data_IF_114824581543
#
_entry.id   IF_114824581543
#
_cell.length_a   1.000
_cell.length_b   1.000
_cell.length_c   1.000
_cell.angle_alpha   90.00
_cell.angle_beta   90.00
_cell.angle_gamma   90.00
#
_symmetry.space_group_name_H-M   'P 1'
#
loop_
_entity.id
_entity.type
_entity.pdbx_description
1 polymer ?
#
# COMPACT_ATOMS: atom_id res chain seq x y z
N UNK A 1 5.97 -42.76 7.28
CA UNK A 1 4.95 -42.56 8.15
C UNK A 1 4.35 -41.26 7.41
N UNK A 2 3.42 -41.10 7.37
CA UNK A 2 3.27 -39.21 6.84
C UNK A 2 2.50 -39.08 8.34
N UNK A 3 3.58 -38.18 8.73
CA UNK A 3 2.76 -37.06 9.91
C UNK A 3 1.29 -36.84 10.51
N UNK A 4 0.86 -36.52 10.53
CA UNK A 4 -0.71 -35.98 11.13
C UNK A 4 -0.83 -34.77 11.92
N UNK A 5 -0.45 -33.79 11.66
CA UNK A 5 -0.51 -32.30 12.30
C UNK A 5 -1.93 -31.67 12.62
N UNK A 6 -1.66 -31.27 14.12
CA UNK A 6 -2.96 -30.23 14.60
C UNK A 6 -2.48 -28.67 14.11
N UNK A 7 -3.06 -28.03 13.68
CA UNK A 7 -2.67 -26.27 13.59
C UNK A 7 -4.01 -25.86 14.63
N UNK A 8 -3.44 -24.90 15.46
CA UNK A 8 -4.78 -24.16 16.34
C UNK A 8 -4.61 -22.66 16.00
N UNK A 9 -5.66 -22.12 15.33
CA UNK A 9 -5.90 -20.30 15.11
C UNK A 9 -6.61 -20.13 15.97
N UNK A 10 -7.31 -18.56 15.35
CA UNK A 10 -8.08 -18.33 15.46
C UNK A 10 -9.53 -17.60 14.55
N UNK A 11 -10.36 -17.57 15.14
CA UNK A 11 -11.49 -17.18 14.12
C UNK A 11 -11.16 -16.54 12.32
N UNK A 12 -10.44 -15.63 12.51
CA UNK A 12 -10.11 -14.83 11.50
C UNK A 12 -9.29 -15.58 10.28
N UNK A 13 -8.70 -16.36 11.17
CA UNK A 13 -7.29 -16.26 10.41
C UNK A 13 -7.46 -17.76 9.79
N UNK A 14 -8.60 -18.75 10.05
CA UNK A 14 -8.90 -20.21 9.99
C UNK A 14 -8.79 -20.41 8.34
N UNK A 15 -9.70 -19.64 7.74
CA UNK A 15 -9.84 -19.88 6.13
C UNK A 15 -8.16 -19.56 5.56
N UNK A 16 -7.31 -18.68 6.13
CA UNK A 16 -6.21 -18.15 5.43
C UNK A 16 -5.53 -19.43 5.26
N UNK A 17 -5.07 -19.89 7.14
CA UNK A 17 -4.37 -21.17 7.31
C UNK A 17 -4.59 -22.23 6.29
N UNK A 18 -5.63 -22.50 6.13
CA UNK A 18 -6.20 -23.33 5.27
C UNK A 18 -5.56 -23.67 3.77
N UNK A 19 -6.10 -22.42 3.49
CA UNK A 19 -5.43 -22.06 1.87
C UNK A 19 -4.04 -21.69 1.94
N UNK A 20 -3.34 -21.62 2.79
CA UNK A 20 -1.45 -21.75 2.78
C UNK A 20 -1.39 -23.37 2.97
N UNK A 21 -2.11 -24.14 4.08
CA UNK A 21 -2.00 -25.28 4.21
C UNK A 21 -2.21 -26.21 2.43
N UNK A 22 -2.98 -26.20 1.88
CA UNK A 22 -4.04 -26.37 0.79
C UNK A 22 -2.76 -26.09 -0.67
N UNK A 23 -2.20 -24.92 -0.35
CA UNK A 23 -0.61 -24.45 -1.05
C UNK A 23 0.62 -25.28 -1.04
N UNK A 24 0.63 -26.25 0.02
CA UNK A 24 1.51 -26.77 0.51
C UNK A 24 1.44 -28.33 0.10
N UNK A 25 0.32 -28.51 -0.49
CA UNK A 25 0.09 -30.48 -1.20
C UNK A 25 0.82 -30.90 -1.45
N UNK A 26 2.46 -30.87 -1.61
CA UNK A 26 3.22 -32.01 -1.32
C UNK A 26 4.30 -31.98 -0.16
N UNK A 27 3.22 -31.79 1.19
CA UNK A 27 4.31 -31.50 2.28
C UNK A 27 4.98 -32.58 3.26
N UNK A 28 4.37 -34.24 2.96
CA UNK A 28 4.92 -34.64 3.47
C UNK A 28 3.80 -35.45 4.82
N UNK A 29 2.95 -34.39 4.75
CA UNK A 29 2.03 -34.48 5.90
C UNK A 29 0.31 -34.14 5.52
N UNK A 30 -0.19 -34.43 6.54
CA UNK A 30 -1.62 -34.56 6.62
C UNK A 30 -1.67 -34.01 7.79
N UNK A 31 -3.15 -33.22 7.76
CA UNK A 31 -3.23 -31.74 8.88
C UNK A 31 -4.79 -31.27 8.89
N UNK A 32 -4.88 -30.94 10.35
CA UNK A 32 -6.52 -30.33 10.51
C UNK A 32 -6.40 -29.12 11.33
N UNK A 33 -7.36 -28.70 11.34
CA UNK A 33 -7.38 -26.58 11.79
C UNK A 33 -8.35 -27.48 13.04
N UNK A 34 -8.00 -26.51 13.93
CA UNK A 34 -8.78 -26.31 15.17
C UNK A 34 -8.91 -24.74 15.91
N UNK A 35 -10.16 -24.75 15.86
CA UNK A 35 -10.19 -22.88 16.71
C UNK A 35 -11.06 -23.10 18.24
N UNK A 36 -10.26 -22.95 19.03
CA UNK A 36 -10.46 -22.89 20.43
C UNK A 36 -11.64 -21.55 20.79
N UNK A 37 -12.29 -21.39 20.08
CA UNK A 37 -13.56 -20.10 20.27
C UNK A 37 -13.09 -18.97 20.30
N UNK A 38 -11.70 -18.38 19.81
CA UNK A 38 -11.68 -16.94 19.94
C UNK A 38 -11.56 -16.45 18.66
N UNK A 39 -11.74 -15.08 18.33
CA UNK A 39 -11.76 -14.43 17.10
C UNK A 39 -10.44 -14.39 16.30
N UNK A 40 -9.17 -13.98 17.76
CA UNK A 40 -7.39 -13.55 16.95
C UNK A 40 -6.76 -14.20 17.71
N UNK A 41 -5.88 -15.14 17.08
CA UNK A 41 -4.61 -16.24 17.41
C UNK A 41 -3.90 -15.44 18.54
N UNK A 42 -3.60 -14.54 18.33
CA UNK A 42 -2.75 -13.98 19.20
C UNK A 42 -2.98 -13.72 20.98
N UNK A 43 -3.82 -13.83 21.69
CA UNK A 43 -4.73 -13.85 22.36
C UNK A 43 -4.49 -15.16 23.12
N UNK A 44 -4.07 -16.48 22.36
CA UNK A 44 -4.40 -17.44 23.08
C UNK A 44 -3.55 -17.50 24.18
N UNK A 45 -3.73 -18.19 25.17
CA UNK A 45 -2.89 -19.13 26.86
C UNK A 45 -2.64 -20.06 27.15
N UNK A 46 -1.57 -20.49 27.38
CA UNK A 46 -1.67 -22.27 27.57
C UNK A 46 -3.20 -22.52 28.60
N UNK A 47 -3.54 -21.70 29.52
CA UNK A 47 -4.65 -22.81 30.23
C UNK A 47 -5.80 -22.47 29.25
N UNK A 48 -6.25 -21.63 28.23
CA UNK A 48 -7.18 -21.57 27.60
C UNK A 48 -7.32 -22.13 26.47
N UNK A 49 -5.65 -22.89 25.76
CA UNK A 49 -5.74 -23.63 25.38
C UNK A 49 -5.73 -25.44 26.03
N UNK A 50 -5.35 -25.76 27.32
CA UNK A 50 -5.69 -26.84 28.00
C UNK A 50 -6.92 -26.70 28.60
N UNK A 51 -7.89 -25.92 28.30
CA UNK A 51 -9.73 -26.15 28.52
C UNK A 51 -10.56 -26.47 27.63
N UNK A 52 -9.83 -25.84 26.57
CA UNK A 52 -10.86 -25.50 25.28
C UNK A 52 -10.13 -26.38 24.20
N UNK A 53 -9.01 -26.93 23.79
CA UNK A 53 -8.02 -27.36 22.45
C UNK A 53 -8.57 -29.02 22.00
N UNK A 54 -9.61 -29.48 23.38
CA UNK A 54 -9.99 -30.71 23.29
C UNK A 54 -9.27 -32.43 23.23
N UNK A 55 -9.58 -33.10 22.70
CA UNK A 55 -8.81 -34.33 22.10
C UNK A 55 -7.86 -34.37 21.31
N UNK A 56 -6.84 -34.85 21.75
CA UNK A 56 -5.33 -34.74 20.50
C UNK A 56 -4.71 -36.01 20.19
N UNK A 57 -5.84 -36.82 20.58
CA UNK A 57 -5.34 -38.31 19.93
C UNK A 57 -5.35 -38.74 18.65
N UNK A 58 -4.12 -39.01 17.94
CA UNK A 58 -3.97 -38.90 16.77
C UNK A 58 -3.77 -38.14 15.89
N UNK A 59 -2.90 -37.12 16.50
CA UNK A 59 -1.96 -36.35 16.12
C UNK A 59 -0.48 -36.40 16.52
N UNK A 60 0.82 -36.80 15.59
CA UNK A 60 1.91 -36.41 15.83
C UNK A 60 3.06 -35.50 16.98
N UNK A 61 2.02 -34.06 16.16
CA UNK A 61 2.45 -32.50 16.91
C UNK A 61 1.17 -31.34 16.85
N UNK A 62 1.06 -30.49 17.50
CA UNK A 62 -0.05 -29.22 17.66
C UNK A 62 1.38 -28.20 17.17
N UNK A 63 0.70 -27.31 16.20
CA UNK A 63 1.36 -26.27 15.68
C UNK A 63 0.66 -25.36 16.23
N UNK A 64 1.06 -24.22 17.22
CA UNK A 64 0.37 -22.92 17.47
C UNK A 64 0.73 -21.89 16.68
N UNK A 65 0.07 -21.18 16.76
CA UNK A 65 0.36 -19.60 16.19
C UNK A 65 1.62 -19.16 16.88
N UNK A 66 2.98 -18.23 16.09
CA UNK A 66 3.77 -17.91 16.41
C UNK A 66 3.77 -16.87 17.47
N UNK A 67 3.02 -16.11 17.56
CA UNK A 67 2.57 -15.08 17.92
C UNK A 67 1.60 -15.75 19.68
N UNK A 68 1.51 -17.14 19.84
CA UNK A 68 1.29 -17.28 21.05
C UNK A 68 1.68 -17.42 22.10
N UNK A 69 1.28 -16.81 23.04
CA UNK A 69 1.54 -16.81 24.43
C UNK A 69 1.79 -18.18 25.37
N UNK A 70 2.46 -18.70 25.98
CA UNK A 70 2.71 -19.59 26.91
C UNK A 70 3.87 -20.84 26.70
N UNK A 71 3.60 -21.33 27.83
CA UNK A 71 5.10 -22.54 28.29
C UNK A 71 4.24 -23.96 27.14
N UNK A 72 5.44 -24.09 26.05
CA UNK A 72 4.79 -25.35 25.40
C UNK A 72 5.28 -26.23 25.91
N UNK A 73 6.81 -26.59 26.96
CA UNK A 73 6.73 -27.71 27.48
C UNK A 73 5.74 -27.90 28.62
N UNK A 74 5.19 -26.92 29.04
CA UNK A 74 3.70 -27.13 30.00
C UNK A 74 2.81 -28.08 29.49
N UNK A 75 2.22 -27.51 28.12
CA UNK A 75 1.04 -28.04 27.36
C UNK A 75 1.75 -29.15 26.52
N UNK A 76 3.05 -29.54 26.24
CA UNK A 76 3.48 -30.73 25.72
C UNK A 76 2.73 -31.85 26.87
N UNK A 77 3.28 -31.60 28.44
CA UNK A 77 3.28 -32.30 29.15
C UNK A 77 1.76 -32.86 29.72
N UNK A 78 1.19 -31.72 29.69
CA UNK A 78 -0.31 -31.67 29.51
C UNK A 78 -1.18 -32.52 28.65
N UNK A 79 -0.63 -33.08 27.37
CA UNK A 79 -1.25 -33.43 26.67
C UNK A 79 -0.74 -34.49 25.78
N UNK A 80 0.63 -34.63 26.52
CA UNK A 80 1.15 -35.73 26.31
C UNK A 80 1.98 -36.01 24.80
N UNK A 81 1.74 -34.83 23.71
CA UNK A 81 2.65 -34.84 22.71
C UNK A 81 3.03 -32.96 22.41
N UNK A 82 3.98 -33.41 21.44
CA UNK A 82 5.10 -32.40 20.79
C UNK A 82 3.89 -31.03 20.73
N UNK A 83 4.29 -29.75 21.38
CA UNK A 83 3.89 -28.86 21.06
C UNK A 83 5.35 -27.56 20.65
N UNK A 84 4.69 -27.04 19.04
CA UNK A 84 5.46 -26.76 18.62
C UNK A 84 4.67 -25.31 17.84
N UNK A 85 5.68 -24.11 18.03
CA UNK A 85 5.39 -22.69 17.52
C UNK A 85 5.57 -22.60 16.31
N UNK A 86 4.44 -22.83 15.08
CA UNK A 86 4.91 -21.89 13.51
C UNK A 86 5.23 -20.80 13.42
N UNK A 87 5.21 -19.80 12.51
CA UNK A 87 5.96 -18.98 12.16
C UNK A 87 5.30 -18.29 12.80
N UNK A 88 4.93 -16.61 13.42
CA UNK A 88 4.76 -15.39 13.45
C UNK A 88 3.37 -15.36 12.64
N UNK A 89 3.80 -15.40 11.30
CA UNK A 89 3.23 -14.84 10.17
C UNK A 89 2.34 -16.30 9.09
N UNK A 90 1.58 -16.70 8.66
CA UNK A 90 0.82 -17.77 8.42
C UNK A 90 1.37 -17.95 6.72
N UNK A 91 2.18 -16.84 5.98
CA UNK A 91 2.27 -16.96 4.80
C UNK A 91 3.94 -17.31 5.17
N UNK A 92 4.44 -17.60 5.96
CA UNK A 92 5.88 -17.72 6.56
C UNK A 92 5.85 -19.04 6.69
N UNK A 93 4.56 -19.86 6.87
CA UNK A 93 4.46 -21.19 7.27
C UNK A 93 5.02 -22.18 6.24
N UNK A 94 5.21 -21.69 4.74
CA UNK A 94 6.00 -22.48 3.67
C UNK A 94 7.48 -22.96 3.82
N UNK A 95 7.69 -21.08 4.89
CA UNK A 95 9.17 -20.99 5.00
C UNK A 95 9.54 -22.33 6.11
N UNK A 96 8.67 -22.28 6.98
CA UNK A 96 9.32 -23.07 8.22
C UNK A 96 8.67 -24.54 8.17
N UNK A 97 8.44 -24.68 6.44
CA UNK A 97 8.69 -25.89 6.86
C UNK A 97 9.76 -25.94 5.02
N UNK A 98 10.74 -24.97 5.01
CA UNK A 98 11.83 -24.97 4.17
C UNK A 98 11.44 -24.59 2.40
N UNK A 99 10.41 -24.36 2.69
CA UNK A 99 9.68 -24.14 1.50
C UNK A 99 9.51 -22.61 1.06
N UNK A 100 8.93 -22.13 -0.69
CA UNK A 100 9.14 -20.93 -0.93
C UNK A 100 7.38 -20.30 -1.04
N UNK A 101 6.85 -19.31 -0.09
CA UNK A 101 5.57 -18.27 -0.14
C UNK A 101 5.50 -17.90 -1.86
N UNK A 102 4.24 -18.66 -2.12
CA UNK A 102 3.76 -17.98 -3.31
C UNK A 102 3.57 -16.23 -3.34
N UNK A 103 4.11 -15.11 -3.93
CA UNK A 103 3.79 -13.96 -4.23
C UNK A 103 2.67 -14.04 -4.45
N UNK A 104 1.60 -13.35 -3.61
CA UNK A 104 0.21 -12.90 -4.23
C UNK A 104 0.03 -11.64 -5.15
N UNK A 105 -0.14 -11.82 -6.31
CA UNK A 105 -0.63 -10.51 -7.42
C UNK A 105 -1.74 -9.77 -6.84
N UNK A 106 -1.27 -8.60 -6.48
CA UNK A 106 -2.10 -7.18 -6.01
C UNK A 106 -2.51 -6.73 -7.20
N UNK A 107 -3.09 -6.88 -8.24
CA UNK A 107 -3.21 -6.12 -9.24
C UNK A 107 -4.98 -6.16 -9.11
N UNK A 108 -5.79 -6.74 -8.68
CA UNK A 108 -7.58 -6.67 -9.08
C UNK A 108 -7.59 -5.03 -8.21
N UNK A 109 -9.02 -4.28 -8.46
CA UNK A 109 -9.76 -3.33 -7.61
C UNK A 109 -11.17 -3.46 -7.82
N UNK A 110 -11.81 -2.85 -7.38
CA UNK A 110 -13.47 -2.91 -7.09
C UNK A 110 -13.41 -1.36 -7.13
N UNK A 111 -12.96 -0.48 -6.50
CA UNK A 111 -12.97 0.73 -6.63
C UNK A 111 -12.42 1.45 -7.36
N UNK A 112 -12.85 2.57 -8.33
CA UNK A 112 -12.75 3.11 -9.43
C UNK A 112 -12.12 4.61 -8.97
N UNK A 113 -11.14 5.16 -9.26
CA UNK A 113 -9.89 6.23 -8.66
C UNK A 113 -10.70 7.20 -9.70
N UNK A 114 -11.26 8.17 -8.88
CA UNK A 114 -11.25 9.53 -9.72
C UNK A 114 -9.81 10.41 -9.65
N UNK A 115 -8.85 11.44 -10.29
CA UNK A 115 -7.62 12.02 -10.01
C UNK A 115 -8.43 13.43 -10.59
N UNK A 116 -8.71 14.47 -10.14
CA UNK A 116 -9.02 15.81 -10.03
C UNK A 116 -7.93 16.87 -10.08
N UNK A 117 -7.99 17.38 -11.05
CA UNK A 117 -7.21 18.18 -11.47
C UNK A 117 -8.42 19.96 -11.51
N UNK A 118 -7.73 19.60 -10.29
CA UNK A 118 -8.79 21.10 -9.25
C UNK A 118 -8.66 22.56 -9.88
N UNK A 119 -7.65 22.71 -10.71
CA UNK A 119 -7.36 24.07 -11.15
C UNK A 119 -7.23 24.29 -12.66
N UNK A 120 -8.24 23.68 -13.12
CA UNK A 120 -8.43 22.74 -14.67
C UNK A 120 -8.91 24.29 -15.24
N UNK A 121 -9.53 25.01 -15.03
CA UNK A 121 -9.64 26.45 -15.90
C UNK A 121 -8.09 27.32 -15.76
N UNK A 122 -7.29 27.02 -15.15
CA UNK A 122 -5.87 28.26 -14.98
C UNK A 122 -4.99 27.19 -15.97
N UNK A 123 -5.06 26.03 -16.47
CA UNK A 123 -4.56 24.82 -17.93
C UNK A 123 -4.50 25.26 -19.46
N UNK A 124 -3.51 25.34 -19.75
CA UNK A 124 -3.59 25.04 -21.28
C UNK A 124 -4.15 23.43 -21.44
N UNK A 125 -4.81 23.56 -22.57
CA UNK A 125 -4.64 22.30 -23.08
C UNK A 125 -3.66 21.06 -22.49
N UNK A 126 -2.48 21.45 -23.13
CA UNK A 126 -0.52 20.68 -23.16
C UNK A 126 -0.84 20.34 -21.56
N UNK A 127 -0.97 21.10 -20.58
CA UNK A 127 -0.76 21.24 -19.14
C UNK A 127 -2.17 20.19 -18.70
N UNK A 128 -3.00 20.21 -19.07
CA UNK A 128 -3.91 19.60 -18.73
C UNK A 128 -3.72 17.72 -19.03
N UNK A 129 -3.30 17.82 -20.78
CA UNK A 129 -3.00 16.69 -20.81
C UNK A 129 -2.11 16.10 -20.16
N UNK A 130 -0.68 16.97 -19.84
CA UNK A 130 0.49 16.32 -19.22
C UNK A 130 0.21 15.81 -17.72
N UNK A 131 -0.81 16.68 -17.50
CA UNK A 131 -1.72 16.58 -16.01
C UNK A 131 -2.14 14.74 -16.09
N UNK A 132 -3.37 14.69 -16.99
CA UNK A 132 -3.68 13.71 -16.97
C UNK A 132 -2.97 12.33 -17.36
N UNK A 133 -1.91 12.33 -18.34
CA UNK A 133 -1.08 11.84 -18.54
C UNK A 133 -0.35 10.71 -17.14
N UNK A 134 0.21 11.77 -16.25
CA UNK A 134 0.79 11.67 -15.29
C UNK A 134 0.01 11.15 -14.44
N UNK A 135 -1.32 11.17 -13.80
CA UNK A 135 -2.59 11.00 -13.00
C UNK A 135 -2.96 9.08 -13.79
N UNK A 136 -2.92 9.02 -14.94
CA UNK A 136 -2.97 7.58 -15.30
C UNK A 136 -2.01 6.58 -15.35
N UNK A 137 -0.85 7.36 -15.29
CA UNK A 137 0.64 6.43 -15.31
C UNK A 137 0.43 6.11 -13.41
N UNK A 138 -0.01 6.84 -12.47
CA UNK A 138 -0.08 7.14 -10.86
C UNK A 138 -1.13 6.18 -10.73
N UNK A 139 -2.14 5.84 -12.01
CA UNK A 139 -2.93 4.47 -11.81
C UNK A 139 -4.47 5.19 -11.53
N UNK A 140 -4.80 6.29 -12.25
CA UNK A 140 -6.60 6.71 -12.15
C UNK A 140 -6.56 6.42 -13.41
N UNK A 141 -8.29 5.71 -12.81
CA UNK A 141 -8.98 5.19 -14.07
C UNK A 141 -9.96 6.18 -14.93
N UNK A 142 -10.42 7.63 -14.20
CA UNK A 142 -10.93 8.81 -14.55
C UNK A 142 -10.43 10.04 -13.89
N UNK A 143 -10.35 11.20 -15.18
CA UNK A 143 -9.79 12.79 -14.83
C UNK A 143 -10.98 13.07 -14.80
N UNK A 144 -11.06 13.72 -13.37
CA UNK A 144 -12.02 14.76 -12.85
C UNK A 144 -11.46 16.12 -13.35
N UNK A 145 -12.33 16.84 -14.20
CA UNK A 145 -12.07 18.21 -13.87
C UNK A 145 -12.50 19.09 -13.06
N UNK A 146 -12.09 19.94 -12.52
CA UNK A 146 -12.76 20.54 -10.96
C UNK A 146 -12.42 22.04 -11.79
N UNK A 147 -13.85 22.87 -12.01
CA UNK A 147 -14.06 23.77 -11.97
C UNK A 147 -13.77 24.70 -10.95
N UNK A 148 -13.25 25.96 -10.98
CA UNK A 148 -13.46 26.88 -10.06
C UNK A 148 -14.62 27.67 -9.74
N UNK A 149 -14.91 27.77 -8.47
CA UNK A 149 -16.06 29.03 -8.39
C UNK A 149 -16.03 30.24 -8.99
N UNK A 150 -17.01 30.86 -9.71
CA UNK A 150 -17.03 32.47 -10.19
C UNK A 150 -15.54 32.83 -11.21
N UNK A 151 -15.18 31.34 -11.64
CA UNK A 151 -14.31 31.35 -12.65
C UNK A 151 -15.14 30.90 -13.76
N UNK A 152 -14.84 31.74 -14.97
CA UNK A 152 -14.80 31.11 -16.10
C UNK A 152 -14.20 30.03 -16.71
N UNK A 153 -14.96 28.63 -17.85
CA UNK A 153 -13.91 28.11 -18.36
C UNK A 153 -14.12 28.23 -19.67
N UNK A 154 -13.48 28.81 -20.47
CA UNK A 154 -13.72 28.78 -21.87
C UNK A 154 -13.86 27.99 -22.85
N UNK A 155 -12.40 26.98 -22.55
CA UNK A 155 -11.64 25.96 -23.30
C UNK A 155 -12.38 24.70 -22.30
N UNK A 156 -13.27 24.64 -21.60
CA UNK A 156 -13.82 23.51 -21.01
C UNK A 156 -14.24 22.50 -22.21
N UNK A 157 -15.00 22.57 -23.53
CA UNK A 157 -15.67 22.02 -23.99
C UNK A 157 -14.11 21.05 -24.98
N UNK A 158 -13.55 22.31 -25.71
CA UNK A 158 -11.52 21.56 -25.92
C UNK A 158 -10.89 20.77 -24.68
N UNK A 159 -11.32 21.00 -23.58
CA UNK A 159 -10.55 20.22 -22.61
C UNK A 159 -11.27 18.73 -22.34
N UNK A 160 -12.42 18.85 -22.72
CA UNK A 160 -13.10 17.46 -22.76
C UNK A 160 -12.96 16.64 -23.92
N UNK A 161 -12.89 16.86 -25.05
CA UNK A 161 -12.32 16.36 -26.06
C UNK A 161 -11.32 16.28 -26.38
N UNK A 162 -10.01 17.34 -26.10
CA UNK A 162 -8.94 16.43 -26.03
C UNK A 162 -8.40 15.49 -25.17
N UNK A 163 -9.11 15.38 -23.49
CA UNK A 163 -8.76 14.23 -23.16
C UNK A 163 -9.49 13.49 -23.45
N UNK A 164 -10.33 12.92 -24.39
CA UNK A 164 -11.33 11.92 -24.82
C UNK A 164 -10.86 11.62 -26.04
N UNK A 165 -10.17 12.42 -27.12
CA UNK A 165 -9.08 12.05 -28.09
C UNK A 165 -7.75 11.05 -27.60
N UNK A 166 -7.35 11.17 -26.75
CA UNK A 166 -6.32 10.44 -25.77
C UNK A 166 -6.51 9.64 -24.98
N UNK A 167 -8.25 9.24 -25.04
CA UNK A 167 -8.67 7.90 -24.54
C UNK A 167 -8.86 7.63 -23.23
N UNK A 168 -8.78 8.77 -22.29
CA UNK A 168 -9.27 9.20 -21.01
C UNK A 168 -10.85 8.98 -21.00
N UNK A 169 -11.37 7.99 -20.16
CA UNK A 169 -12.52 8.65 -19.13
C UNK A 169 -12.72 9.69 -18.86
N UNK A 170 -13.83 10.46 -18.46
CA UNK A 170 -13.35 12.20 -17.71
C UNK A 170 -14.53 12.39 -17.26
N UNK A 171 -14.67 13.03 -16.04
CA UNK A 171 -15.54 13.81 -15.00
C UNK A 171 -15.51 14.81 -15.51
N UNK A 172 -16.61 15.58 -14.88
CA UNK A 172 -16.48 17.31 -14.65
C UNK A 172 -17.11 17.83 -13.15
N UNK A 173 -16.32 18.48 -12.48
CA UNK A 173 -16.75 19.03 -10.85
C UNK A 173 -17.21 20.17 -11.24
N UNK A 174 -18.18 20.45 -11.21
CA UNK A 174 -18.74 21.59 -10.69
C UNK A 174 -19.87 22.32 -10.53
N UNK A 175 -20.30 23.48 -9.66
CA UNK A 175 -21.76 23.63 -8.77
C UNK A 175 -22.29 24.28 -10.00
N UNK A 176 -21.63 25.31 -11.06
CA UNK A 176 -22.46 25.87 -11.93
C UNK A 176 -23.09 24.92 -12.85
N UNK A 177 -24.43 25.22 -13.41
CA UNK A 177 -25.57 24.10 -13.86
C UNK A 177 -24.90 24.77 -15.55
N UNK A 178 -24.73 25.33 -16.14
CA UNK A 178 -24.00 26.01 -17.26
C UNK A 178 -22.87 25.29 -17.74
N UNK A 179 -21.55 24.77 -16.81
CA UNK A 179 -20.93 24.06 -17.18
C UNK A 179 -20.74 22.63 -16.59
N UNK A 180 -22.09 22.04 -16.09
CA UNK A 180 -22.28 20.56 -16.13
C UNK A 180 -22.73 20.82 -17.82
N UNK A 181 -24.05 21.64 -17.73
CA UNK A 181 -24.70 21.20 -18.99
C UNK A 181 -23.72 21.35 -20.41
N UNK A 182 -23.19 22.31 -20.34
CA UNK A 182 -21.54 22.10 -21.41
C UNK A 182 -20.88 20.82 -21.32
N UNK A 183 -20.07 20.61 -20.20
CA UNK A 183 -19.68 19.36 -19.96
C UNK A 183 -20.34 18.07 -20.62
N UNK A 184 -21.51 17.72 -19.71
CA UNK A 184 -22.73 16.77 -20.57
C UNK A 184 -22.27 16.85 -21.99
N UNK A 185 -22.66 17.81 -22.14
CA UNK A 185 -23.27 17.89 -24.01
C UNK A 185 -21.94 17.87 -24.93
N UNK A 186 -20.38 17.71 -24.20
CA UNK A 186 -19.45 18.00 -24.37
C UNK A 186 -18.68 16.27 -24.58
N UNK A 187 -19.48 15.52 -23.78
CA UNK A 187 -19.64 13.81 -23.44
C UNK A 187 -18.98 13.35 -22.57
N UNK A 188 -18.59 14.18 -21.30
CA UNK A 188 -18.14 13.56 -20.20
C UNK A 188 -18.88 12.21 -19.78
N UNK A 189 -18.03 11.42 -19.45
CA UNK A 189 -18.49 9.87 -18.84
C UNK A 189 -19.23 10.50 -17.27
N UNK A 190 -19.00 11.22 -16.72
CA UNK A 190 -19.18 11.21 -15.00
C UNK A 190 -19.84 12.90 -15.06
N UNK A 191 -20.73 13.55 -14.07
CA UNK A 191 -20.67 14.65 -13.69
C UNK A 191 -20.49 14.88 -11.92
N UNK A 192 -20.21 15.81 -11.36
CA UNK A 192 -20.51 15.37 -9.50
C UNK A 192 -21.30 16.56 -9.50
N UNK A 193 -21.46 16.64 -8.02
CA UNK A 193 -22.86 17.29 -7.60
C UNK A 193 -23.77 17.66 -8.00
N UNK A 194 -24.42 16.81 -8.24
CA UNK A 194 -25.98 17.02 -8.76
C UNK A 194 -26.75 16.90 -7.47
N UNK A 195 -27.88 17.55 -7.25
CA UNK A 195 -28.93 17.83 -6.07
C UNK A 195 -29.99 17.98 -6.97
N UNK A 196 -31.51 17.90 -5.93
CA UNK A 196 -32.41 17.24 -6.50
C UNK A 196 -32.95 18.86 -7.24
N UNK A 197 -32.20 19.32 -7.35
CA UNK A 197 -32.32 20.66 -8.54
C UNK A 197 -31.63 20.41 -9.60
N UNK A 198 -30.73 19.24 -9.50
CA UNK A 198 -29.96 19.86 -11.20
C UNK A 198 -30.15 17.73 -11.34
N UNK A 199 -31.11 17.30 -11.07
CA UNK A 199 -31.34 15.75 -11.69
C UNK A 199 -31.45 15.21 -13.50
N UNK A 200 -32.69 16.12 -13.59
CA UNK A 200 -32.57 16.26 -14.65
C UNK A 200 -31.81 16.68 -15.70
N UNK A 201 -30.45 17.33 -15.33
CA UNK A 201 -29.35 17.40 -16.76
C UNK A 201 -28.72 15.71 -16.42
N UNK A 202 -28.88 14.86 -16.13
CA UNK A 202 -28.91 13.33 -16.35
C UNK A 202 -29.95 12.78 -16.24
N UNK A 203 -30.99 12.82 -16.30
CA UNK A 203 -32.23 12.08 -16.62
C UNK A 203 -31.76 11.57 -17.99
N UNK A 204 -31.41 11.28 -19.22
CA UNK A 204 -31.41 10.97 -20.52
C UNK A 204 -29.52 10.99 -20.61
N UNK A 205 -29.03 10.29 -21.48
CA UNK A 205 -28.06 10.17 -22.20
C UNK A 205 -27.14 9.22 -21.47
N UNK A 206 -25.27 9.37 -21.17
CA UNK A 206 -24.73 8.24 -21.28
C UNK A 206 -23.91 8.46 -19.77
N UNK A 207 -23.78 10.06 -19.53
CA UNK A 207 -23.15 10.98 -18.45
C UNK A 207 -23.57 10.10 -17.16
N UNK A 208 -23.08 9.52 -16.67
CA UNK A 208 -23.30 9.30 -14.89
C UNK A 208 -22.64 9.80 -13.88
N UNK A 209 -23.91 10.08 -13.00
CA UNK A 209 -23.85 11.20 -11.89
C UNK A 209 -23.29 10.80 -10.95
N UNK A 210 -22.96 11.55 -10.28
CA UNK A 210 -22.62 11.71 -8.35
C UNK A 210 -23.65 12.51 -7.85
N UNK A 211 -24.52 11.96 -7.19
CA UNK A 211 -25.56 12.64 -6.48
C UNK A 211 -25.23 13.13 -4.87
N UNK A 212 -25.05 14.33 -4.81
CA UNK A 212 -25.26 14.74 -3.35
C UNK A 212 -26.51 15.40 -2.74
N UNK A 213 -26.63 16.01 -1.35
CA UNK A 213 -27.77 16.62 -1.11
C UNK A 213 -27.59 18.23 -0.84
N UNK A 214 -28.16 19.22 -1.17
CA UNK A 214 -27.97 20.46 -0.92
C UNK A 214 -27.56 20.86 0.56
N UNK A 215 -27.97 20.14 1.36
CA UNK A 215 -27.16 20.24 2.68
C UNK A 215 -26.40 19.04 2.58
N UNK A 216 -24.96 18.68 2.34
CA UNK A 216 -24.32 17.98 2.92
C UNK A 216 -24.36 16.89 4.19
N UNK A 217 -24.72 17.59 5.01
CA UNK A 217 -25.15 16.81 6.25
C UNK A 217 -26.68 16.56 6.28
N UNK A 218 -27.88 16.50 5.37
CA UNK A 218 -28.57 15.81 5.79
C UNK A 218 -29.11 14.99 4.78
N UNK A 219 -28.88 13.79 5.66
CA UNK A 219 -29.26 12.37 4.68
C UNK A 219 -29.85 11.87 4.39
N UNK A 220 -31.18 12.25 4.76
CA UNK A 220 -32.22 12.28 4.53
C UNK A 220 -32.59 13.26 3.21
N UNK A 221 -32.20 14.17 2.90
CA UNK A 221 -32.46 14.77 2.00
C UNK A 221 -31.43 13.86 0.84
N UNK A 222 -30.54 13.57 0.84
CA UNK A 222 -29.56 12.56 -0.08
C UNK A 222 -30.08 11.27 -0.52
N UNK A 223 -31.05 10.67 0.51
CA UNK A 223 -31.90 9.58 0.39
C UNK A 223 -33.23 9.73 0.11
N UNK A 224 -33.94 10.64 -0.34
CA UNK A 224 -34.70 11.34 -1.22
C UNK A 224 -34.30 11.39 -2.53
N UNK A 225 -33.15 12.21 -2.82
CA UNK A 225 -32.59 12.52 -4.42
C UNK A 225 -31.88 11.28 -4.83
N UNK A 226 -31.66 9.85 -4.00
CA UNK A 226 -31.27 8.54 -5.07
C UNK A 226 -32.49 8.14 -4.93
N UNK A 227 -33.69 8.01 -4.41
CA UNK A 227 -34.79 7.59 -4.80
C UNK A 227 -35.30 8.16 -6.04
N UNK A 228 -35.69 9.54 -5.98
CA UNK A 228 -36.08 9.93 -7.36
C UNK A 228 -35.14 9.77 -8.62
N UNK A 229 -33.67 9.92 -8.70
CA UNK A 229 -33.04 9.86 -9.65
C UNK A 229 -33.11 7.90 -10.04
N UNK A 230 -33.09 7.22 -9.02
CA UNK A 230 -33.22 5.58 -8.79
C UNK A 230 -34.94 4.99 -10.17
N UNK A 231 -35.49 6.39 -9.98
CA UNK A 231 -36.53 6.30 -10.93
C UNK A 231 -36.29 6.06 -12.18
N UNK A 232 -35.40 6.35 -12.40
CA UNK A 232 -34.82 6.71 -13.79
C UNK A 232 -33.78 5.49 -14.59
N UNK A 233 -33.52 4.60 -13.22
CA UNK A 233 -33.28 3.21 -13.91
C UNK A 233 -31.69 3.48 -14.70
N UNK A 234 -30.97 4.00 -13.94
CA UNK A 234 -29.91 4.80 -14.62
C UNK A 234 -28.77 4.36 -13.95
N UNK A 235 -27.97 4.25 -14.15
CA UNK A 235 -26.63 4.04 -13.03
C UNK A 235 -26.31 5.64 -12.03
N UNK A 236 -25.63 5.60 -11.21
CA UNK A 236 -25.24 7.00 -10.52
C UNK A 236 -24.38 6.33 -9.55
N UNK A 237 -23.77 7.49 -9.09
CA UNK A 237 -23.03 7.34 -7.35
C UNK A 237 -23.93 8.00 -6.19
N UNK A 238 -23.74 7.75 -5.31
CA UNK A 238 -24.10 8.64 -4.04
C UNK A 238 -22.98 9.35 -2.73
N UNK A 239 -23.04 10.22 -2.76
CA UNK A 239 -21.87 10.86 -1.74
C UNK A 239 -22.72 11.44 -0.58
N UNK A 240 -22.71 11.46 0.21
CA UNK A 240 -23.00 11.86 1.95
C UNK A 240 -21.79 12.96 2.18
N UNK A 241 -20.62 13.33 1.52
CA UNK A 241 -19.77 14.11 1.24
C UNK A 241 -18.82 14.06 3.03
N UNK A 242 -17.81 13.51 2.89
CA UNK A 242 -16.69 13.63 4.03
C UNK A 242 -16.06 14.90 4.44
N UNK A 243 -16.24 14.67 5.67
CA UNK A 243 -16.16 16.27 6.16
C UNK A 243 -14.48 16.32 6.69
N UNK A 244 -13.84 17.70 6.83
CA UNK A 244 -12.48 17.56 7.42
C UNK A 244 -12.43 17.11 8.94
N UNK A 245 -11.53 16.78 9.50
CA UNK A 245 -10.93 16.76 10.87
C UNK A 245 -11.71 17.79 11.77
N UNK A 246 -11.68 17.62 12.34
CA UNK A 246 -12.48 18.48 13.49
C UNK A 246 -14.33 19.70 12.96
N UNK A 247 -14.36 19.08 11.49
CA UNK A 247 -15.56 19.88 10.89
C UNK A 247 -16.54 18.77 10.48
N UNK A 248 -16.24 17.68 11.23
CA UNK A 248 -17.40 16.97 11.32
C UNK A 248 -17.02 15.14 10.84
N UNK A 249 -15.81 15.12 10.53
CA UNK A 249 -14.97 14.13 9.95
C UNK A 249 -15.59 12.71 10.24
N UNK A 250 -15.66 12.29 11.82
CA UNK A 250 -16.51 11.18 12.49
C UNK A 250 -18.11 11.09 12.52
N UNK A 251 -18.73 12.54 12.14
CA UNK A 251 -20.46 11.69 11.68
C UNK A 251 -20.14 11.71 10.26
N UNK A 252 -19.28 12.21 9.56
CA UNK A 252 -19.59 11.99 8.26
C UNK A 252 -19.08 10.56 8.10
N UNK A 253 -18.44 9.66 8.25
CA UNK A 253 -18.22 8.18 8.16
C UNK A 253 -19.66 7.71 8.74
N UNK A 254 -19.60 8.01 10.34
CA UNK A 254 -21.34 7.30 10.52
C UNK A 254 -22.68 7.43 9.52
N UNK A 255 -22.64 9.16 8.34
CA UNK A 255 -23.67 9.08 7.15
C UNK A 255 -22.90 8.44 6.29
N UNK A 256 -21.97 7.74 5.87
CA UNK A 256 -21.67 6.82 4.66
C UNK A 256 -22.02 5.40 5.41
N UNK A 257 -21.39 4.77 6.73
CA UNK A 257 -22.00 3.38 7.07
C UNK A 257 -23.97 3.02 7.28
N UNK A 258 -24.34 4.54 7.60
CA UNK A 258 -25.90 4.77 7.45
C UNK A 258 -26.41 4.55 5.84
N UNK A 259 -26.37 5.26 5.06
CA UNK A 259 -26.30 5.10 3.90
C UNK A 259 -26.25 3.95 3.55
N UNK A 260 -25.18 3.63 3.25
CA UNK A 260 -25.33 1.85 3.14
C UNK A 260 -25.76 0.78 3.28
N UNK A 261 -26.16 0.80 4.99
CA UNK A 261 -27.57 0.36 5.45
C UNK A 261 -28.60 0.62 4.94
N UNK A 262 -28.80 1.78 4.67
CA UNK A 262 -30.23 1.57 3.73
C UNK A 262 -30.31 1.58 2.53
N UNK A 263 -28.90 1.34 1.89
CA UNK A 263 -29.45 1.34 0.21
C UNK A 263 -27.86 0.44 -0.07
N UNK A 264 -28.23 -0.80 0.24
CA UNK A 264 -27.20 -2.13 0.07
C UNK A 264 -26.33 -2.22 -1.34
N UNK A 265 -27.36 -1.66 -2.25
CA UNK A 265 -27.08 -2.01 -3.78
C UNK A 265 -26.64 -1.05 -4.42
N UNK A 266 -26.82 0.34 -4.05
CA UNK A 266 -26.42 1.80 -4.45
C UNK A 266 -24.93 1.96 -4.42
N UNK A 267 -24.19 2.13 -5.78
CA UNK A 267 -22.93 2.52 -6.02
C UNK A 267 -22.58 4.00 -5.11
N UNK A 268 -21.79 3.58 -4.17
CA UNK A 268 -21.35 5.12 -3.24
C UNK A 268 -19.86 5.49 -3.86
N UNK A 269 -19.83 6.71 -3.77
CA UNK A 269 -18.41 7.45 -4.10
C UNK A 269 -17.78 8.54 -2.68
N UNK A 270 -16.66 8.29 -2.40
CA UNK A 270 -15.98 8.84 -1.77
C UNK A 270 -14.80 9.94 -1.72
N UNK A 271 -15.38 11.62 -1.83
CA UNK A 271 -13.78 12.43 -2.08
C UNK A 271 -13.13 12.09 -0.60
N UNK A 272 -11.48 12.06 -0.54
CA UNK A 272 -10.79 11.68 0.28
C UNK A 272 -9.76 12.77 0.11
N UNK A 273 -9.71 13.31 -0.98
CA UNK A 273 -8.80 14.25 -1.01
C UNK A 273 -8.39 15.59 0.17
N UNK A 274 -9.63 15.81 1.06
CA UNK A 274 -9.28 17.00 1.89
C UNK A 274 -9.14 16.31 3.37
N UNK A 275 -9.13 15.37 3.42
CA UNK A 275 -8.32 14.58 5.03
C UNK A 275 -6.72 14.74 4.39
N UNK A 276 -6.20 14.41 3.24
CA UNK A 276 -5.03 14.09 2.51
C UNK A 276 -4.47 15.61 2.97
N UNK A 277 -4.35 16.46 2.26
CA UNK A 277 -4.69 17.98 2.05
C UNK A 277 -4.77 18.27 3.19
N UNK A 278 -5.42 18.47 4.32
CA UNK A 278 -5.76 19.63 5.61
C UNK A 278 -5.24 18.41 6.95
N UNK A 279 -4.11 17.50 6.66
CA UNK A 279 -3.76 16.96 7.78
C UNK A 279 -1.93 16.83 7.50
N UNK A 280 -1.35 17.04 7.89
CA UNK A 280 0.35 17.17 7.85
C UNK A 280 0.72 15.61 8.53
N UNK A 281 0.82 14.74 7.64
CA UNK A 281 0.76 13.06 8.36
C UNK A 281 1.45 12.59 6.94
N UNK A 282 2.44 11.17 7.14
CA UNK A 282 2.46 10.54 6.03
C UNK A 282 0.84 10.55 4.83
N UNK A 283 0.61 10.44 4.19
CA UNK A 283 -0.80 10.53 3.38
C UNK A 283 -0.16 9.06 3.03
N UNK A 284 0.49 8.22 2.56
CA UNK A 284 0.29 6.83 2.58
C UNK A 284 -0.53 5.93 3.85
N UNK A 285 -0.35 6.66 4.82
CA UNK A 285 -1.02 5.92 6.34
C UNK A 285 -2.04 6.34 5.88
N UNK A 286 -2.81 7.77 5.73
CA UNK A 286 -3.72 8.39 5.41
C UNK A 286 -5.09 7.65 4.89
N UNK A 287 -4.03 7.83 3.79
CA UNK A 287 -5.03 6.80 2.43
C UNK A 287 -5.44 5.48 2.77
N UNK A 288 -4.40 4.87 3.12
CA UNK A 288 -4.26 3.02 3.52
C UNK A 288 -5.72 3.13 4.89
N UNK A 289 -5.95 4.08 5.73
CA UNK A 289 -6.69 3.92 6.55
C UNK A 289 -7.94 4.27 6.11
N UNK A 290 -7.95 5.10 5.03
CA UNK A 290 -9.70 5.72 4.56
C UNK A 290 -10.06 5.04 3.65
N UNK A 291 -9.10 3.74 3.03
CA UNK A 291 -9.11 2.92 1.94
C UNK A 291 -9.56 1.47 2.07
N UNK A 292 -9.55 1.68 3.95
CA UNK A 292 -9.77 0.54 4.82
C UNK A 292 -11.38 0.26 5.02
N UNK A 293 -11.75 1.70 5.19
CA UNK A 293 -13.25 2.15 5.24
C UNK A 293 -13.86 2.20 4.42
N UNK A 294 -13.32 2.47 2.97
CA UNK A 294 -13.87 2.10 1.67
C UNK A 294 -13.86 1.07 1.49
N UNK A 295 -13.24 -0.09 1.66
CA UNK A 295 -13.38 -1.69 1.47
C UNK A 295 -14.49 -2.11 2.39
N UNK A 296 -14.75 -1.48 3.35
CA UNK A 296 -15.68 -2.12 4.90
C UNK A 296 -16.82 -1.83 4.08
N UNK A 297 -16.96 -0.68 3.91
CA UNK A 297 -18.30 -0.33 3.48
C UNK A 297 -18.46 -0.06 2.17
N UNK A 298 -17.57 -1.34 1.27
CA UNK A 298 -18.03 -1.61 0.04
C UNK A 298 -18.40 -0.60 -1.08
N UNK A 299 -17.42 0.84 -0.72
CA UNK A 299 -17.53 2.20 -1.49
C UNK A 299 -16.47 1.38 -2.86
N UNK A 300 -17.20 2.11 -4.15
CA UNK A 300 -17.23 1.78 -5.20
C UNK A 300 -16.20 2.54 -6.09
N UNK A 301 -15.81 4.03 -5.67
CA UNK A 301 -15.23 4.83 -5.89
C UNK A 301 -14.92 6.15 -5.38
N UNK A 302 -13.87 5.96 -5.36
CA UNK A 302 -13.11 7.44 -4.67
C UNK A 302 -12.51 8.61 -5.67
N UNK A 303 -12.73 10.02 -4.55
CA UNK A 303 -11.83 11.10 -5.75
C UNK A 303 -11.30 11.68 -4.22
N UNK A 304 -9.81 11.66 -5.08
CA UNK A 304 -8.54 12.17 -5.00
C UNK A 304 -7.87 12.99 -5.91
N UNK A 305 -6.75 14.06 -5.47
CA UNK A 305 -6.47 15.36 -5.69
C UNK A 305 -4.75 15.42 -5.50
N UNK A 306 -3.85 15.99 -6.37
CA UNK A 306 -2.44 16.48 -5.45
C UNK A 306 -2.69 18.03 -6.04
N UNK A 307 -3.25 18.48 -5.18
CA UNK A 307 -3.05 20.13 -5.07
C UNK A 307 -1.74 20.60 -4.25
N UNK A 308 -1.47 19.90 -3.02
CA UNK A 308 0.05 20.59 -2.39
C UNK A 308 0.73 19.37 -2.98
N UNK A 309 2.15 20.26 -2.85
CA UNK A 309 3.47 19.60 -2.76
C UNK A 309 3.61 18.41 -1.33
N UNK A 310 2.42 18.32 -0.56
CA UNK A 310 2.37 17.41 0.70
C UNK A 310 1.95 15.94 0.14
N UNK A 311 0.42 16.23 -0.88
CA UNK A 311 0.07 14.86 -1.34
C UNK A 311 0.31 14.41 -3.26
N UNK A 312 1.83 14.73 -3.51
CA UNK A 312 2.45 14.50 -4.60
C UNK A 312 2.39 13.15 -5.15
N UNK A 313 2.03 12.13 -4.47
CA UNK A 313 2.14 10.91 -4.81
C UNK A 313 0.54 10.04 -4.22
N UNK A 314 -0.79 10.69 -3.89
CA UNK A 314 -1.57 10.65 -3.39
C UNK A 314 -2.50 9.83 -4.23
N UNK A 315 -2.07 9.71 -5.61
CA UNK A 315 -3.05 9.21 -6.45
C UNK A 315 -2.22 7.79 -6.45
N UNK A 316 -1.09 7.83 -6.44
CA UNK A 316 -0.50 6.51 -6.54
C UNK A 316 -0.73 5.66 -5.25
N UNK A 317 -0.73 6.21 -4.17
CA UNK A 317 -0.75 5.90 -3.09
C UNK A 317 -2.21 4.95 -2.69
N UNK A 318 -3.35 5.85 -3.58
CA UNK A 318 -4.59 5.80 -3.68
C UNK A 318 -4.38 4.12 -4.04
N UNK A 319 -4.25 3.99 -5.42
CA UNK A 319 -4.29 3.06 -6.38
C UNK A 319 -3.51 2.30 -5.83
N UNK A 320 -2.49 2.14 -5.14
CA UNK A 320 -1.98 0.71 -4.23
C UNK A 320 -2.93 0.14 -3.35
N UNK A 321 -3.03 1.28 -2.45
CA UNK A 321 -3.99 0.78 -1.14
C UNK A 321 -5.51 -0.05 -1.43
N UNK A 322 -6.42 0.64 -2.40
CA UNK A 322 -7.49 0.08 -3.26
C UNK A 322 -6.99 -1.55 -3.57
N UNK A 323 -5.98 -1.63 -4.43
CA UNK A 323 -5.89 -3.03 -4.58
C UNK A 323 -5.43 -3.86 -3.04
N UNK A 324 -4.58 -3.22 -2.47
CA UNK A 324 -4.28 -4.36 -1.29
C UNK A 324 -5.53 -4.56 -0.60
N UNK A 325 -5.98 -3.90 -0.47
CA UNK A 325 -7.87 -3.86 0.23
C UNK A 325 -8.77 -4.78 -0.39
N UNK A 326 -8.51 -4.65 -1.58
CA UNK A 326 -9.54 -5.91 -2.43
C UNK A 326 -8.93 -6.92 -2.02
N UNK A 327 -7.72 -7.31 -2.20
CA UNK A 327 -6.75 -8.48 -1.57
C UNK A 327 -7.23 -8.78 -0.61
N UNK A 328 -6.92 -8.32 0.58
CA UNK A 328 -6.81 -8.98 1.96
C UNK A 328 -8.89 -9.16 2.05
N UNK A 329 -9.49 -8.59 1.70
CA UNK A 329 -11.07 -8.85 1.91
C UNK A 329 -11.48 -9.86 1.22
N UNK A 330 -10.89 -10.26 -0.04
CA UNK A 330 -10.69 -11.37 -0.64
C UNK A 330 -10.69 -12.71 -0.07
N UNK A 331 -9.15 -12.70 0.68
CA UNK A 331 -8.66 -13.55 1.72
C UNK A 331 -9.79 -13.04 2.86
N UNK A 332 -10.34 -12.52 3.11
CA UNK A 332 -11.42 -12.62 4.48
C UNK A 332 -9.99 -12.48 6.10
N UNK A 333 -8.61 -11.68 5.08
CA UNK A 333 -7.42 -11.01 6.60
C UNK A 333 -7.45 -9.50 6.69
N UNK A 334 -6.70 -9.06 7.67
CA UNK A 334 -6.05 -7.86 7.75
C UNK A 334 -5.41 -7.36 6.42
N UNK A 335 -5.33 -6.56 6.13
CA UNK A 335 -4.35 -6.09 5.22
C UNK A 335 -2.88 -5.95 5.60
N UNK A 336 -2.33 -7.07 6.10
CA UNK A 336 -1.21 -7.46 6.37
C UNK A 336 -0.28 -8.42 5.99
N UNK A 337 0.82 -8.17 5.41
CA UNK A 337 1.96 -9.23 4.60
C UNK A 337 1.33 -9.50 3.34
N UNK A 338 -0.16 -8.85 2.63
CA UNK A 338 -0.04 -8.45 1.21
C UNK A 338 0.75 -8.44 0.18
N UNK A 339 0.98 -6.76 0.57
CA UNK A 339 2.12 -6.12 -0.11
C UNK A 339 3.01 -4.86 0.98
N UNK A 340 3.73 -5.29 0.71
CA UNK A 340 4.71 -4.51 1.35
C UNK A 340 4.81 -2.62 0.50
N UNK A 341 4.68 -2.33 -0.79
CA UNK A 341 4.93 -1.33 -1.07
C UNK A 341 4.15 -0.16 -0.37
N UNK A 342 2.95 -0.39 0.33
CA UNK A 342 2.27 0.89 1.28
C UNK A 342 3.19 1.02 2.46
N UNK A 343 4.74 0.27 2.99
CA UNK A 343 5.57 0.29 3.77
C UNK A 343 7.01 1.49 3.21
N UNK A 344 6.37 2.58 3.21
CA UNK A 344 7.68 3.69 2.28
C UNK A 344 8.91 4.05 3.03
N UNK A 345 8.84 4.13 5.13
CA UNK A 345 9.35 4.91 5.38
C UNK A 345 10.40 3.83 6.38
N UNK A 346 9.63 2.21 6.73
CA UNK A 346 10.65 1.49 7.02
C UNK A 346 9.78 0.01 6.60
N UNK A 347 11.19 -0.99 6.41
CA UNK A 347 10.76 -2.57 6.19
C UNK A 347 10.44 -3.05 7.41
N UNK A 348 9.42 -4.44 7.12
CA UNK A 348 9.41 -5.38 8.03
C UNK A 348 10.53 -5.94 8.97
N UNK A 349 11.64 -6.41 8.19
CA UNK A 349 12.65 -6.79 8.99
C UNK A 349 14.01 -5.95 8.25
N UNK A 350 14.21 -5.07 8.33
CA UNK A 350 15.18 -3.94 8.04
C UNK A 350 16.78 -5.04 8.38
N UNK A 351 16.99 -5.19 9.66
CA UNK A 351 18.45 -5.89 9.76
C UNK A 351 18.28 -7.46 9.67
N UNK A 352 19.06 -7.92 8.75
CA UNK A 352 19.42 -9.34 8.58
C UNK A 352 20.19 -10.16 9.08
N UNK A 353 21.45 -9.20 9.34
CA UNK A 353 22.77 -10.25 10.08
C UNK A 353 23.01 -9.09 11.38
N UNK A 354 22.93 -9.99 12.59
CA UNK A 354 23.81 -9.86 13.34
C UNK A 354 25.56 -9.10 13.71
N UNK A 355 26.10 -8.90 14.57
CA UNK A 355 27.29 -8.27 14.52
C UNK A 355 28.02 -9.69 14.53
N UNK A 356 28.11 -10.45 15.05
CA UNK A 356 28.90 -12.38 14.72
C UNK A 356 29.10 -12.49 13.17
N UNK A 357 27.39 -12.75 12.75
CA UNK A 357 27.97 -12.52 10.99
C UNK A 357 28.45 -12.14 9.99
N UNK A 358 28.40 -10.53 10.56
CA UNK A 358 28.91 -9.47 9.15
C UNK A 358 30.68 -9.76 10.10
N UNK A 359 31.30 -9.83 11.24
CA UNK A 359 32.65 -10.43 11.60
C UNK A 359 32.96 -11.53 10.76
N UNK A 360 32.52 -12.49 10.62
CA UNK A 360 32.71 -13.61 10.09
C UNK A 360 32.93 -13.30 8.46
N UNK A 361 32.09 -12.71 7.82
CA UNK A 361 31.85 -11.97 6.66
C UNK A 361 33.54 -11.12 6.53
N UNK A 362 33.40 -10.28 7.00
CA UNK A 362 34.81 -9.06 7.10
C UNK A 362 36.07 -9.88 7.46
N UNK A 363 35.81 -11.31 8.06
CA UNK A 363 37.23 -12.45 8.33
C UNK A 363 37.36 -13.23 6.84
N UNK A 364 36.68 -13.00 6.11
CA UNK A 364 36.91 -13.86 4.93
C UNK A 364 37.01 -12.90 3.63
N UNK A 365 37.40 -11.92 3.85
CA UNK A 365 37.46 -10.89 2.50
C UNK A 365 39.55 -10.70 2.61
N UNK A 366 39.52 -10.60 1.23
CA UNK A 366 41.09 -10.62 0.89
C UNK A 366 41.33 -9.78 0.00
N UNK A 367 40.45 -8.92 -0.35
CA UNK A 367 40.69 -7.45 -1.16
C UNK A 367 40.47 -6.42 -0.28
N UNK A 368 40.84 -5.08 -0.97
CA UNK A 368 40.95 -3.53 -0.53
C UNK A 368 39.80 -3.12 -1.05
N UNK A 369 38.36 -3.59 -1.28
CA UNK A 369 36.75 -3.73 -1.81
C UNK A 369 36.51 -2.96 -0.58
N UNK A 370 35.93 -1.92 -0.41
CA UNK A 370 35.15 -1.94 0.87
C UNK A 370 33.73 -2.17 0.48
N UNK A 371 33.07 -3.40 1.91
CA UNK A 371 31.74 -3.61 1.74
C UNK A 371 31.14 -2.86 2.59
N UNK A 372 29.42 -2.07 2.51
CA UNK A 372 29.43 -1.48 3.67
C UNK A 372 27.82 -2.63 4.04
N UNK A 373 27.95 -2.71 5.35
CA UNK A 373 26.47 -3.70 5.82
C UNK A 373 25.73 -2.71 6.83
N UNK A 374 24.60 -2.78 6.86
CA UNK A 374 23.83 -2.44 8.46
C UNK A 374 22.96 -3.37 9.00
N UNK A 375 23.04 -2.99 10.41
CA UNK A 375 22.24 -4.02 11.55
C UNK A 375 21.85 -3.27 12.39
N UNK A 376 21.28 -3.73 13.36
CA UNK A 376 20.34 -2.75 14.33
C UNK A 376 21.46 -2.32 15.05
N UNK A 377 22.80 -2.44 15.46
CA UNK A 377 23.84 -2.07 15.89
C UNK A 377 24.64 -0.94 15.40
N UNK A 378 24.51 -0.60 14.13
CA UNK A 378 25.07 0.50 13.07
C UNK A 378 25.36 -0.22 12.08
N UNK A 379 26.19 0.92 11.28
CA UNK A 379 26.55 0.84 10.10
C UNK A 379 28.12 0.41 10.19
N UNK A 380 28.36 -0.36 9.16
CA UNK A 380 29.58 -1.63 9.08
C UNK A 380 30.07 -1.46 8.13
N UNK A 381 31.52 -0.91 7.86
CA UNK A 381 32.69 -1.09 6.99
C UNK A 381 33.69 -1.85 7.24
N UNK A 382 34.04 -2.63 6.11
CA UNK A 382 35.17 -3.41 5.79
C UNK A 382 35.79 -3.80 4.89
N UNK A 383 37.20 -4.28 4.80
CA UNK A 383 37.73 -4.81 3.82
C UNK A 383 38.83 -5.32 4.38
N UNK A 384 40.14 -5.78 3.82
CA UNK A 384 40.88 -6.79 4.04
C UNK A 384 41.75 -6.15 5.50
N UNK A 385 41.83 -4.87 5.29
CA UNK A 385 42.64 -3.81 6.07
C UNK A 385 41.69 -4.11 8.07
N UNK A 386 40.79 -4.37 7.88
CA UNK A 386 39.68 -4.00 8.85
C UNK A 386 38.14 -3.89 9.24
N UNK A 387 37.85 -4.31 10.43
CA UNK A 387 36.40 -4.13 10.37
C UNK A 387 36.42 -2.86 11.47
N UNK A 388 35.25 -1.69 10.68
CA UNK A 388 34.45 -0.57 11.48
C UNK A 388 33.10 -0.47 11.68
N UNK A 389 32.46 0.14 12.71
CA UNK A 389 31.47 -0.31 13.08
C UNK A 389 31.06 1.35 13.47
N UNK A 390 29.86 2.15 13.66
CA UNK A 390 29.57 3.17 13.82
C UNK A 390 27.91 3.67 13.43
N UNK A 391 27.19 4.31 14.45
CA UNK A 391 25.98 5.13 14.27
C UNK A 391 26.24 6.22 12.91
N UNK A 392 26.99 6.74 13.74
CA UNK A 392 27.14 8.29 12.55
C UNK A 392 28.43 7.96 11.27
N UNK A 393 27.83 7.56 10.17
CA UNK A 393 28.37 7.32 8.96
C UNK A 393 30.08 8.40 8.51
N UNK A 394 30.24 9.81 9.21
CA UNK A 394 30.80 10.54 9.28
C UNK A 394 32.16 10.28 9.86
N UNK A 395 31.88 9.90 11.24
CA UNK A 395 32.89 8.82 11.80
C UNK A 395 33.62 7.83 11.73
N UNK A 396 33.23 6.96 10.16
CA UNK A 396 33.76 5.93 9.88
C UNK A 396 34.64 6.58 8.94
N UNK A 397 34.79 7.83 7.99
CA UNK A 397 35.41 8.61 7.14
C UNK A 397 37.03 8.44 7.45
N UNK A 398 37.47 8.56 8.76
CA UNK A 398 39.04 8.67 8.74
C UNK A 398 39.75 6.94 8.68
N UNK A 399 38.64 5.86 9.15
CA UNK A 399 39.22 4.63 8.76
C UNK A 399 39.16 4.55 7.71
N UNK A 400 38.96 4.91 6.28
CA UNK A 400 38.58 4.72 5.17
C UNK A 400 40.00 4.73 4.46
N UNK A 401 40.84 5.30 4.90
CA UNK A 401 42.36 6.36 4.17
C UNK A 401 42.59 6.19 2.85
N UNK A 402 41.18 7.04 1.95
CA UNK A 402 40.76 7.06 0.55
C UNK A 402 41.37 8.41 0.50
N UNK A 403 41.94 9.25 1.05
CA UNK A 403 42.18 11.02 0.66
C UNK A 403 42.76 11.22 -0.82
N UNK A 404 43.39 10.53 -1.00
CA UNK A 404 44.35 10.29 -2.39
C UNK A 404 43.43 10.74 -3.85
N UNK A 405 42.10 9.04 -3.41
CA UNK A 405 41.33 8.72 -4.55
C UNK A 405 39.78 9.33 -4.40
N UNK A 406 39.85 10.86 -4.92
CA UNK A 406 38.68 11.73 -4.77
C UNK A 406 37.44 10.67 -4.93
N UNK A 407 37.45 10.67 -6.78
CA UNK A 407 36.19 9.69 -6.95
C UNK A 407 35.44 8.31 -6.11
N UNK A 408 36.92 7.50 -5.70
CA UNK A 408 36.58 6.54 -4.75
C UNK A 408 36.13 7.29 -3.37
N UNK A 409 36.32 8.35 -2.23
CA UNK A 409 35.60 9.22 -1.44
C UNK A 409 34.49 9.63 -1.69
N UNK A 410 34.37 10.09 -2.49
CA UNK A 410 32.96 10.61 -3.19
C UNK A 410 31.41 9.14 -3.13
N UNK A 411 32.27 8.33 -3.86
CA UNK A 411 31.36 7.28 -3.49
C UNK A 411 31.32 6.27 -2.76
N UNK A 412 32.11 6.13 -1.70
CA UNK A 412 31.67 5.87 -0.18
C UNK A 412 31.04 6.86 0.30
N UNK A 413 31.31 8.27 0.39
CA UNK A 413 30.19 9.08 1.21
C UNK A 413 29.09 8.96 0.73
N UNK A 414 28.82 8.64 -0.59
CA UNK A 414 27.23 8.34 -1.29
C UNK A 414 26.87 7.19 0.02
N UNK A 415 27.39 6.20 -0.50
CA UNK A 415 26.88 4.31 -0.32
C UNK A 415 26.96 4.46 1.56
N UNK A 416 28.13 5.34 1.98
CA UNK A 416 27.74 5.55 3.60
C UNK A 416 26.59 6.56 4.07
N UNK A 417 26.24 7.83 3.30
CA UNK A 417 25.30 8.45 3.70
C UNK A 417 24.03 7.56 3.51
N UNK A 418 23.56 6.53 2.37
CA UNK A 418 22.58 5.85 2.23
C UNK A 418 22.39 5.02 3.19
N UNK A 419 23.37 4.41 3.75
CA UNK A 419 23.82 3.50 4.54
C UNK A 419 23.10 3.65 5.87
N UNK A 420 23.15 4.85 6.11
CA UNK A 420 23.15 5.68 7.86
C UNK A 420 21.26 5.94 7.30
N UNK A 421 21.36 6.68 6.31
CA UNK A 421 19.12 7.00 6.11
C UNK A 421 18.58 5.60 6.36
N UNK A 422 19.13 4.28 5.88
CA UNK A 422 18.99 3.06 5.86
C UNK A 422 18.48 2.76 7.36
N UNK A 423 19.53 2.64 8.07
CA UNK A 423 19.79 2.19 9.03
C UNK A 423 18.67 3.00 10.00
N UNK A 424 18.63 4.41 9.92
CA UNK A 424 17.50 5.44 10.62
C UNK A 424 16.62 5.20 10.74
N UNK A 425 15.61 5.04 9.75
CA UNK A 425 14.09 4.88 9.09
C UNK A 425 14.26 3.09 9.06
N UNK A 426 15.37 2.55 9.84
CA UNK A 426 14.85 1.26 9.49
C UNK A 426 14.62 0.25 8.58
N UNK A 427 15.33 0.33 6.87
CA UNK A 427 14.90 -0.20 5.95
C UNK A 427 16.07 -1.13 5.54
N UNK A 428 16.15 -2.13 4.44
CA UNK A 428 17.52 -2.82 3.98
C UNK A 428 18.18 -1.74 3.38
N UNK A 429 19.38 -1.98 3.46
CA UNK A 429 20.46 -1.43 2.77
C UNK A 429 20.71 -2.76 1.98
N UNK A 430 21.40 -2.35 0.67
CA UNK A 430 21.93 -3.05 -0.43
C UNK A 430 22.77 -1.97 -1.18
N UNK A 431 24.33 -2.36 -0.74
CA UNK A 431 25.01 -1.63 -1.59
C UNK A 431 25.27 -1.46 -3.24
N UNK A 432 25.51 -0.22 -4.01
CA UNK A 432 24.76 0.47 -5.21
C UNK A 432 23.40 0.24 -5.60
N UNK A 433 22.43 -0.19 -4.42
CA UNK A 433 21.03 -0.26 -4.45
C UNK A 433 20.27 1.07 -3.94
N UNK A 434 19.07 1.70 -5.09
CA UNK A 434 18.66 2.74 -3.94
C UNK A 434 17.70 2.16 -3.30
N UNK A 435 17.42 2.69 -2.27
CA UNK A 435 16.67 2.13 -1.11
C UNK A 435 15.16 2.14 -1.72
N UNK A 436 14.26 1.11 -1.06
CA UNK A 436 12.78 0.77 -1.51
C UNK A 436 12.24 2.23 -0.87
N UNK A 437 11.26 2.92 -1.53
CA UNK A 437 10.58 3.81 -0.84
C UNK A 437 8.79 3.50 -1.09
N UNK A 438 8.32 2.19 -1.21
CA UNK A 438 7.49 1.42 -1.47
C UNK A 438 6.96 2.02 -2.91
N UNK A 439 5.22 2.32 -3.35
CA UNK A 439 4.39 3.06 -3.80
C UNK A 439 4.67 4.35 -4.10
N UNK A 440 5.35 4.87 -3.09
CA UNK A 440 5.39 6.53 -2.88
C UNK A 440 6.62 7.27 -3.97
N UNK A 441 7.46 6.39 -4.50
CA UNK A 441 8.90 6.62 -5.39
C UNK A 441 8.52 4.95 -6.58
N UNK A 442 8.12 5.83 -7.83
CA UNK A 442 7.74 4.80 -8.97
C UNK A 442 9.22 3.54 -9.21
N UNK A 443 9.12 2.33 -9.01
CA UNK A 443 10.53 1.69 -8.86
C UNK A 443 10.88 1.83 -10.90
N UNK A 444 12.11 2.19 -11.04
CA UNK A 444 12.86 2.34 -12.36
C UNK A 444 12.79 0.44 -12.72
N UNK A 445 12.09 -0.03 -13.98
CA UNK A 445 11.77 -0.92 -14.59
C UNK A 445 13.12 -1.65 -14.87
N UNK A 446 12.95 -2.67 -13.32
CA UNK A 446 14.33 -3.60 -13.52
C UNK A 446 14.43 -4.22 -14.69
N UNK A 447 15.12 -3.88 -15.63
CA UNK A 447 15.42 -4.86 -16.95
C UNK A 447 16.92 -5.95 -16.74
N UNK A 448 15.94 -7.19 -15.97
CA UNK A 448 16.69 -8.36 -15.22
C UNK A 448 17.56 -8.70 -16.55
N UNK A 449 17.42 -8.48 -17.60
CA UNK A 449 18.25 -9.18 -18.68
C UNK A 449 19.41 -8.61 -18.83
N UNK A 450 19.49 -7.23 -18.06
CA UNK A 450 21.18 -6.67 -17.91
C UNK A 450 21.63 -6.80 -16.74
N UNK A 451 22.56 -6.91 -16.60
CA UNK A 451 23.59 -6.93 -15.16
C UNK A 451 23.52 -4.85 -15.54
N UNK A 452 23.42 -4.60 -14.05
CA UNK A 452 23.85 -3.39 -13.67
C UNK A 452 25.40 -2.63 -14.29
N UNK A 453 25.37 -1.25 -14.77
CA UNK A 453 26.46 -0.96 -15.63
C UNK A 453 27.19 -0.69 -14.49
N UNK A 454 28.08 -1.12 -14.34
CA UNK A 454 29.64 -1.41 -13.58
C UNK A 454 29.70 0.05 -13.31
N UNK A 455 29.67 1.08 -12.03
CA UNK A 455 29.36 2.29 -11.67
C UNK A 455 31.05 2.61 -11.85
N UNK A 456 31.05 3.86 -12.55
CA UNK A 456 32.40 4.59 -12.89
C UNK A 456 33.93 4.60 -12.21
N UNK A 457 33.73 4.03 -10.76
CA UNK A 457 34.95 4.05 -10.29
C UNK A 457 35.96 2.67 -10.35
N UNK A 458 35.56 1.38 -10.68
CA UNK A 458 36.55 0.46 -11.30
C UNK A 458 36.85 0.88 -12.97
N UNK A 459 36.23 1.57 -13.63
CA UNK A 459 36.82 2.12 -15.04
C UNK A 459 37.89 3.30 -15.07
N UNK A 460 37.43 3.97 -13.50
CA UNK A 460 38.62 4.98 -13.35
C UNK A 460 39.94 4.46 -13.03
N UNK A 461 39.74 3.14 -12.11
CA UNK A 461 40.96 2.87 -11.14
C UNK A 461 41.72 1.79 -12.18
N UNK A 462 40.76 0.73 -13.17
CA UNK A 462 41.62 0.41 -14.29
C UNK A 462 42.62 1.05 -14.98
N UNK A 463 42.03 2.13 -15.88
CA UNK A 463 42.66 3.95 -16.20
C UNK A 463 43.90 3.99 -15.96
N UNK A 464 43.68 4.81 -13.96
CA UNK A 464 44.85 4.99 -13.38
C UNK A 464 45.68 3.77 -13.58
N UNK A 465 45.95 2.74 -13.47
CA UNK A 465 46.61 1.72 -13.10
C UNK A 465 47.23 1.26 -14.71
N UNK A 466 46.57 1.40 -15.85
CA UNK A 466 47.30 1.57 -17.26
C UNK A 466 47.75 2.77 -17.67
N UNK A 467 47.32 3.53 -16.87
CA UNK A 467 48.72 4.66 -16.61
C UNK A 467 50.14 4.77 -15.77
N UNK A 468 50.23 4.06 -14.59
CA UNK A 468 51.08 3.70 -13.76
C UNK A 468 52.06 2.65 -14.67
N UNK A 469 51.37 1.49 -15.28
CA UNK A 469 52.58 1.05 -16.11
C UNK A 469 52.80 1.18 -17.57
#
# INVERSE_FOLDING_TARGET
MMQHLLFVTGKLAEKSLARVLEQLDDAGFTWEIRVPGIAVAALLTADMLKRRLGDVDGFDRVILPGRCRGDLADLSDHFGLPFERGPEELKDLPAHFGRRARTREVKRTDVRLFAEIVDAPQLDIDGLLARAQRFRADGADVIDIGCLPDTPFPHLEDSIDALRGEGFAVSIDSLDRRELERGIAAGADYCFSLTAKTLELAEHGECTPVLIAEDPRDLDALCRTIERFAAYGRPFYADPVLDPVHYGFTASLERYAELRRRFPEVEIMMGIGNLSELTHADTLGINTLLLGIVSELRISAVLTTEVSAHCRSAIREVDRARRVMFAAREDNTPPRHIDESLLALHERHPFVYSDGEIAEFAREVRDDNFRIQVNASGIHVYNRQGLHKAEDAYTLYPALAVDDDAPHAFYLGLELARAEIAWQLGKRYSQDEELDWGCVRPRPLDDKRHYAVERSTLKARRARRKQAD
#
